data_IF_066851021856
#
_entry.id   IF_066851021856
#
_cell.length_a   1.000
_cell.length_b   1.000
_cell.length_c   1.000
_cell.angle_alpha   90.00
_cell.angle_beta   90.00
_cell.angle_gamma   90.00
#
_symmetry.space_group_name_H-M   'P 1'
#
loop_
_entity.id
_entity.type
_entity.pdbx_description
1 polymer ?
#
# COMPACT_ATOMS: atom_id res chain seq x y z
N UNK A 1 0.78 -1.58 -18.46
CA UNK A 1 -0.62 -0.84 -17.49
C UNK A 1 -1.48 -1.44 -17.34
N UNK A 2 -1.66 -2.26 -15.98
CA UNK A 2 -2.63 -2.95 -15.95
C UNK A 2 -3.80 -1.82 -15.45
N UNK A 3 -5.40 -2.40 -16.04
CA UNK A 3 -6.81 -1.83 -15.79
C UNK A 3 -7.34 -2.03 -14.90
N UNK A 4 -8.10 -1.72 -13.87
CA UNK A 4 -8.56 -2.33 -12.87
C UNK A 4 -9.89 -1.68 -12.58
N UNK A 5 -11.10 -1.56 -13.40
CA UNK A 5 -12.90 -1.46 -12.94
C UNK A 5 -13.18 -2.36 -12.36
N UNK A 6 -14.32 -1.66 -10.89
CA UNK A 6 -14.81 -2.34 -10.33
C UNK A 6 -16.31 -2.80 -10.32
N UNK A 7 -16.75 -4.40 -10.29
CA UNK A 7 -18.21 -4.43 -9.94
C UNK A 7 -18.08 -5.38 -8.82
N UNK A 8 -19.22 -5.05 -7.87
CA UNK A 8 -19.09 -5.67 -6.35
C UNK A 8 -18.45 -6.80 -6.09
N UNK A 9 -18.79 -7.73 -7.12
CA UNK A 9 -18.68 -9.55 -6.66
C UNK A 9 -17.22 -10.14 -6.82
N UNK A 10 -16.52 -9.36 -7.58
CA UNK A 10 -15.25 -9.77 -7.89
C UNK A 10 -13.88 -9.75 -7.29
N UNK A 11 -14.15 -9.59 -5.92
CA UNK A 11 -12.95 -9.26 -4.88
C UNK A 11 -12.38 -10.25 -4.66
N UNK A 12 -12.65 -11.78 -4.43
CA UNK A 12 -11.70 -12.64 -4.01
C UNK A 12 -11.24 -13.28 -5.53
N UNK A 13 -11.73 -13.00 -6.94
CA UNK A 13 -11.07 -13.10 -8.14
C UNK A 13 -10.03 -12.12 -8.30
N UNK A 14 -10.22 -10.67 -7.67
CA UNK A 14 -9.33 -9.66 -7.92
C UNK A 14 -7.87 -10.04 -7.10
N UNK A 15 -8.37 -10.62 -6.17
CA UNK A 15 -7.39 -10.82 -4.82
C UNK A 15 -6.50 -12.02 -5.66
N UNK A 16 -6.80 -13.55 -5.81
CA UNK A 16 -6.06 -14.55 -7.02
C UNK A 16 -5.48 -14.05 -7.96
N UNK A 17 -5.33 -12.94 -8.60
CA UNK A 17 -5.55 -12.73 -9.86
C UNK A 17 -4.24 -11.95 -9.34
N UNK A 18 -4.18 -10.80 -8.40
CA UNK A 18 -2.86 -10.03 -7.97
C UNK A 18 -1.99 -10.65 -7.91
N UNK A 19 -2.37 -12.38 -6.43
CA UNK A 19 -1.11 -13.51 -6.15
C UNK A 19 -0.45 -13.63 -7.66
N UNK A 20 -1.36 -14.59 -8.35
CA UNK A 20 -0.83 -14.97 -9.74
C UNK A 20 0.03 -13.93 -10.51
N UNK A 21 -0.27 -13.16 -10.33
CA UNK A 21 0.55 -11.55 -11.01
C UNK A 21 1.74 -11.59 -10.55
N UNK A 22 2.06 -11.28 -8.91
CA UNK A 22 3.19 -11.23 -8.28
C UNK A 22 3.94 -12.48 -8.26
N UNK A 23 3.20 -13.37 -8.07
CA UNK A 23 4.33 -14.81 -8.42
C UNK A 23 4.96 -15.20 -10.06
N UNK A 24 4.27 -14.10 -10.87
CA UNK A 24 4.62 -14.32 -12.10
C UNK A 24 5.71 -12.92 -12.74
N UNK A 25 5.70 -11.83 -11.59
CA UNK A 25 6.50 -10.87 -11.72
C UNK A 25 7.33 -10.22 -10.32
N UNK A 26 7.80 -11.67 -9.82
CA UNK A 26 9.13 -11.41 -8.79
C UNK A 26 10.16 -11.27 -9.29
N UNK A 27 10.94 -10.56 -8.37
CA UNK A 27 12.03 -9.72 -8.61
C UNK A 27 12.29 -8.54 -9.31
N UNK A 28 10.89 -8.28 -10.04
CA UNK A 28 10.66 -6.75 -10.80
C UNK A 28 9.99 -5.79 -10.36
N UNK A 29 10.11 -4.93 -10.93
CA UNK A 29 9.20 -3.88 -10.96
C UNK A 29 7.75 -3.48 -11.29
N UNK A 30 6.82 -4.11 -10.60
CA UNK A 30 5.38 -3.49 -10.82
C UNK A 30 4.77 -1.89 -10.55
N UNK A 31 4.08 -2.31 -11.25
CA UNK A 31 3.70 -0.75 -11.72
C UNK A 31 2.15 -0.89 -11.97
N UNK A 32 0.85 -0.16 -11.12
CA UNK A 32 -0.06 -0.35 -10.91
C UNK A 32 -0.63 0.70 -10.97
N UNK A 33 -1.97 0.51 -11.91
CA UNK A 33 -2.87 2.27 -12.05
C UNK A 33 -4.08 1.39 -11.55
N UNK A 34 -4.50 1.53 -10.54
CA UNK A 34 -5.75 1.61 -9.65
C UNK A 34 -6.88 2.91 -10.22
N UNK A 35 -7.90 2.70 -10.63
CA UNK A 35 -9.13 3.31 -11.14
C UNK A 35 -9.92 3.00 -10.88
N UNK A 36 -10.70 3.02 -9.60
CA UNK A 36 -11.69 2.55 -8.80
C UNK A 36 -12.45 3.39 -7.71
N UNK A 37 -13.99 3.95 -8.30
CA UNK A 37 -14.81 4.64 -7.78
C UNK A 37 -15.16 3.84 -6.28
N UNK A 38 -14.99 2.47 -6.40
CA UNK A 38 -15.56 1.80 -5.16
C UNK A 38 -14.72 0.34 -5.13
N UNK A 39 -13.99 0.24 -4.26
CA UNK A 39 -12.85 -1.10 -4.30
C UNK A 39 -13.60 -1.67 -2.77
N UNK A 40 -14.63 -2.41 -2.74
CA UNK A 40 -15.04 -3.06 -1.41
C UNK A 40 -13.48 -4.23 -1.08
N UNK A 41 -13.17 -4.32 -0.17
CA UNK A 41 -12.85 -5.48 0.23
C UNK A 41 -12.86 -6.58 1.78
N UNK A 42 -13.53 -7.47 1.85
CA UNK A 42 -14.01 -7.81 3.24
C UNK A 42 -12.81 -7.92 4.29
N UNK A 43 -12.40 -7.86 5.24
CA UNK A 43 -11.21 -7.81 6.76
C UNK A 43 -11.08 -9.71 6.63
N UNK A 44 -12.53 -9.87 6.53
CA UNK A 44 -12.38 -11.70 6.37
C UNK A 44 -11.56 -12.51 5.63
N UNK A 45 -11.29 -11.93 4.60
CA UNK A 45 -10.66 -12.89 3.52
C UNK A 45 -9.13 -13.23 3.64
N UNK A 46 -8.54 -12.07 4.55
CA UNK A 46 -6.96 -12.75 4.80
C UNK A 46 -6.43 -14.36 5.65
N UNK A 47 -7.41 -15.01 5.64
CA UNK A 47 -6.99 -15.72 6.05
C UNK A 47 -7.00 -17.46 5.61
N UNK A 48 -7.66 -16.91 4.30
CA UNK A 48 -7.74 -18.07 3.08
C UNK A 48 -6.60 -17.82 2.03
N UNK A 49 -5.66 -16.54 2.82
CA UNK A 49 -4.62 -16.29 1.51
C UNK A 49 -3.41 -16.98 2.13
N UNK A 50 -2.84 -18.23 1.16
CA UNK A 50 -1.35 -18.46 1.31
C UNK A 50 -0.24 -16.86 1.60
N UNK A 51 0.76 -17.41 1.85
CA UNK A 51 1.99 -16.48 3.05
C UNK A 51 1.62 -15.55 1.50
N UNK A 52 2.84 -14.48 1.88
CA UNK A 52 2.69 -12.68 0.87
C UNK A 52 3.76 -13.81 -0.11
N UNK A 53 3.19 -13.44 -1.41
CA UNK A 53 4.50 -13.64 -2.37
C UNK A 53 5.44 -12.71 -2.32
N UNK A 54 6.73 -12.99 -1.32
CA UNK A 54 7.43 -12.14 -0.70
C UNK A 54 9.00 -12.06 -1.98
N UNK A 55 9.79 -10.71 -2.37
CA UNK A 55 10.55 -10.57 -3.48
C UNK A 55 9.75 -9.49 -4.59
N UNK A 56 9.10 -9.00 -4.27
CA UNK A 56 8.69 -7.86 -5.14
C UNK A 56 9.76 -6.80 -4.80
N UNK A 57 10.90 -5.99 -5.31
CA UNK A 57 11.51 -5.20 -4.82
C UNK A 57 11.09 -3.83 -4.85
N UNK A 58 10.59 -3.37 -5.90
CA UNK A 58 9.93 -1.89 -6.26
C UNK A 58 8.53 -2.14 -6.46
N UNK A 59 7.74 -1.74 -5.65
CA UNK A 59 6.16 -1.54 -5.73
C UNK A 59 6.05 -0.04 -6.50
N UNK A 60 5.36 0.40 -7.69
CA UNK A 60 4.52 1.55 -8.03
C UNK A 60 3.14 1.51 -8.08
N UNK A 61 2.49 2.69 -7.35
CA UNK A 61 1.46 2.53 -7.84
C UNK A 61 0.89 3.83 -7.88
N UNK A 62 0.17 4.08 -9.27
CA UNK A 62 -0.63 5.09 -9.76
C UNK A 62 -2.17 5.09 -9.28
N UNK A 63 -2.38 6.19 -8.58
CA UNK A 63 -3.67 6.15 -8.06
C UNK A 63 -4.76 7.23 -8.28
N UNK A 64 -5.99 7.06 -8.85
CA UNK A 64 -6.69 8.37 -9.57
C UNK A 64 -8.08 7.36 -8.84
N UNK A 65 -8.88 8.40 -8.37
CA UNK A 65 -10.19 8.23 -7.89
C UNK A 65 -11.16 7.21 -7.01
N UNK A 66 -10.20 7.00 -5.87
CA UNK A 66 -9.91 5.65 -4.81
C UNK A 66 -10.61 6.39 -3.63
N UNK A 67 -11.60 6.07 -3.48
CA UNK A 67 -12.89 6.08 -1.58
C UNK A 67 -11.79 5.04 -0.65
N UNK A 68 -11.46 4.02 -1.29
CA UNK A 68 -11.26 3.11 -0.04
C UNK A 68 -9.15 2.60 -0.19
N UNK A 69 -8.16 3.73 -1.07
CA UNK A 69 -6.95 3.51 -0.74
C UNK A 69 -6.46 2.52 -0.01
N UNK A 70 -6.71 3.12 1.12
CA UNK A 70 -6.01 2.48 2.21
C UNK A 70 -5.95 0.76 2.59
N UNK A 71 -6.81 0.44 2.03
CA UNK A 71 -7.33 -0.62 2.04
C UNK A 71 -6.35 -1.69 1.18
N UNK A 72 -6.50 -0.71 -0.48
CA UNK A 72 -5.35 -1.94 -1.45
C UNK A 72 -3.89 -1.14 -1.03
N UNK A 73 -3.43 -0.11 -0.22
CA UNK A 73 -2.13 -0.17 0.75
C UNK A 73 -2.16 -1.51 1.67
N UNK A 74 -2.97 -1.35 2.48
CA UNK A 74 -2.90 -2.57 3.80
C UNK A 74 -2.98 -4.24 3.05
N UNK A 75 -3.61 -4.51 1.45
CA UNK A 75 -3.68 -5.60 1.16
C UNK A 75 -1.92 -6.04 0.10
N UNK A 76 -1.66 -4.99 -0.66
CA UNK A 76 -0.55 -4.31 -1.25
C UNK A 76 0.73 -4.77 -0.13
N UNK A 77 0.87 -4.13 0.59
CA UNK A 77 1.86 -3.84 1.72
C UNK A 77 2.06 -5.73 2.44
N UNK A 78 0.72 -5.99 2.90
CA UNK A 78 0.33 -7.81 3.04
C UNK A 78 0.79 -8.49 2.37
N UNK A 79 1.11 -8.61 1.13
CA UNK A 79 1.07 -9.44 0.15
C UNK A 79 2.31 -9.48 -0.34
N UNK A 80 3.15 -8.30 -0.71
CA UNK A 80 4.30 -8.49 -1.32
C UNK A 80 5.90 -8.29 -0.79
N UNK A 81 5.82 -7.44 0.32
CA UNK A 81 6.57 -6.85 1.29
C UNK A 81 7.63 -6.23 0.32
N UNK A 82 7.21 -4.62 -0.43
CA UNK A 82 8.39 -4.25 -1.06
C UNK A 82 9.36 -3.63 -0.44
N UNK A 83 10.77 -3.60 -1.28
CA UNK A 83 11.84 -3.04 -0.15
C UNK A 83 11.46 -1.21 -0.57
N UNK A 84 11.23 -1.13 -2.12
CA UNK A 84 10.38 0.35 -1.78
C UNK A 84 8.90 0.45 -2.30
N UNK A 85 8.63 1.08 -1.74
CA UNK A 85 7.25 1.69 -2.35
C UNK A 85 6.67 3.54 -3.16
N UNK A 86 6.74 3.32 -4.17
CA UNK A 86 6.80 4.67 -5.04
C UNK A 86 4.98 4.49 -4.90
N UNK A 87 4.35 6.23 -4.48
CA UNK A 87 3.12 6.27 -4.84
C UNK A 87 2.49 7.72 -5.56
N UNK A 88 1.92 7.51 -6.83
CA UNK A 88 1.80 8.53 -7.32
C UNK A 88 0.39 8.88 -7.09
N UNK A 89 -0.49 9.97 -6.92
CA UNK A 89 -1.18 10.57 -6.76
C UNK A 89 -1.57 11.72 -7.16
N UNK A 90 -3.13 11.62 -7.47
CA UNK A 90 -4.06 12.17 -8.51
C UNK A 90 -4.66 13.62 -7.72
N UNK A 91 -5.15 12.82 -6.49
CA UNK A 91 -6.58 13.69 -6.30
C UNK A 91 -7.02 13.88 -4.70
N UNK A 92 -5.65 13.36 -3.87
CA UNK A 92 -5.78 13.61 -2.47
C UNK A 92 -4.47 13.21 -1.58
N UNK A 93 -3.64 14.56 -1.03
CA UNK A 93 -2.97 14.34 -0.19
C UNK A 93 -3.42 14.28 1.20
N UNK A 94 -4.39 13.72 1.30
CA UNK A 94 -4.94 13.69 3.20
C UNK A 94 -4.69 12.12 3.20
N UNK A 95 -4.30 11.35 2.18
CA UNK A 95 -4.26 9.92 1.93
C UNK A 95 -2.92 9.82 2.72
N UNK A 96 -2.04 10.49 1.44
CA UNK A 96 -0.41 10.57 1.65
C UNK A 96 -0.32 10.87 3.29
N UNK A 97 -1.02 12.07 4.11
CA UNK A 97 -0.88 12.37 5.34
C UNK A 97 -1.10 10.92 6.37
N UNK A 98 -2.20 9.86 6.34
CA UNK A 98 -2.87 8.84 6.72
C UNK A 98 -1.47 8.18 7.02
N UNK A 99 -1.34 7.67 5.73
CA UNK A 99 -0.15 6.66 5.30
C UNK A 99 0.82 6.83 5.99
N UNK A 100 1.51 8.28 6.05
CA UNK A 100 2.86 8.67 6.21
C UNK A 100 2.93 8.79 8.15
N UNK A 101 1.70 9.10 8.05
CA UNK A 101 1.53 8.89 10.02
C UNK A 101 1.42 7.93 10.62
N UNK A 102 0.82 6.28 9.53
CA UNK A 102 0.40 4.98 9.73
C UNK A 102 2.35 4.64 9.82
N UNK A 103 2.90 5.01 9.31
CA UNK A 103 4.57 4.81 9.48
C UNK A 103 5.24 5.08 10.26
N UNK A 104 4.86 6.71 10.61
CA UNK A 104 5.54 7.03 11.78
C UNK A 104 5.09 6.92 13.03
N UNK A 105 4.16 6.69 13.43
CA UNK A 105 3.40 5.97 14.61
C UNK A 105 3.55 4.21 14.32
N UNK A 106 4.02 3.40 14.34
CA UNK A 106 4.39 2.33 13.90
C UNK A 106 5.30 1.79 15.36
N UNK A 107 4.35 1.13 16.35
CA UNK A 107 4.73 0.04 17.11
C UNK A 107 5.17 -0.62 16.93
N UNK A 108 6.46 -0.63 17.82
CA UNK A 108 7.32 -1.92 17.92
C UNK A 108 6.79 -3.23 18.05
N UNK A 109 5.76 -3.29 18.86
CA UNK A 109 5.14 -4.39 18.84
C UNK A 109 3.37 -4.24 18.96
N UNK A 110 3.03 -3.74 17.73
CA UNK A 110 1.44 -3.92 17.50
C UNK A 110 0.39 -4.63 17.83
N UNK A 111 -0.22 -3.54 18.67
CA UNK A 111 -1.22 -4.19 19.52
C UNK A 111 -2.29 -4.97 18.93
N UNK A 112 -2.46 -5.00 17.50
CA UNK A 112 -3.61 -5.13 16.67
C UNK A 112 -3.81 -7.19 16.16
N UNK A 113 -4.71 -7.62 15.55
CA UNK A 113 -4.25 -8.86 15.14
C UNK A 113 -4.28 -10.02 16.35
N UNK A 114 -4.93 -9.80 17.45
CA UNK A 114 -4.98 -10.55 18.59
C UNK A 114 -5.34 -11.88 18.33
N UNK A 115 -6.92 -11.87 17.86
CA UNK A 115 -7.44 -12.50 17.60
C UNK A 115 -7.58 -13.71 16.29
N UNK A 116 -6.85 -12.97 15.64
CA UNK A 116 -6.28 -13.19 14.03
C UNK A 116 -5.22 -14.31 13.69
N UNK A 117 -4.93 -15.70 12.98
CA UNK A 117 -4.11 -16.45 13.17
C UNK A 117 -3.02 -15.29 12.38
N UNK A 118 -3.26 -14.98 10.95
CA UNK A 118 -2.51 -14.12 9.92
C UNK A 118 -2.78 -12.82 10.53
N UNK A 119 -1.15 -12.42 10.77
CA UNK A 119 -0.81 -11.20 11.08
C UNK A 119 -0.78 -10.21 10.15
N UNK A 120 -0.92 -8.97 10.20
CA UNK A 120 -1.30 -7.67 8.90
C UNK A 120 0.06 -7.14 9.64
N UNK A 121 0.22 -6.64 7.98
CA UNK A 121 1.83 -5.98 7.04
C UNK A 121 2.53 -5.35 8.75
N UNK A 122 1.81 -4.67 9.30
CA UNK A 122 2.13 -3.68 10.29
C UNK A 122 3.16 -4.50 11.38
N UNK A 123 2.99 -5.97 11.70
CA UNK A 123 4.11 -7.11 12.41
C UNK A 123 5.44 -6.98 11.59
N UNK A 124 5.06 -7.10 10.66
CA UNK A 124 6.22 -7.30 9.72
C UNK A 124 6.92 -6.32 9.00
N UNK A 125 6.55 -5.15 9.19
CA UNK A 125 7.44 -3.79 8.98
C UNK A 125 8.69 -3.44 9.73
N UNK A 126 9.79 -3.40 9.59
CA UNK A 126 10.83 -3.47 10.80
C UNK A 126 11.23 -1.72 10.95
N UNK A 127 11.29 -0.92 9.51
CA UNK A 127 11.68 0.46 9.31
C UNK A 127 10.97 1.01 8.15
N UNK A 128 10.70 2.45 7.93
CA UNK A 128 10.47 3.19 6.94
C UNK A 128 11.06 4.50 6.83
N UNK A 129 11.89 4.66 5.58
CA UNK A 129 12.48 6.21 5.32
C UNK A 129 12.37 6.59 4.15
N UNK A 130 12.00 7.75 4.18
CA UNK A 130 11.28 8.72 2.65
C UNK A 130 12.52 8.56 2.44
N UNK A 131 12.52 8.21 0.42
CA UNK A 131 13.67 8.37 0.01
C UNK A 131 13.66 9.30 -1.08
N UNK A 132 14.93 9.95 -0.71
CA UNK A 132 15.18 11.22 -1.49
C UNK A 132 14.60 12.58 -0.95
N UNK A 133 14.97 13.84 -1.35
CA UNK A 133 14.74 15.12 -0.75
C UNK A 133 13.10 15.46 -1.34
N UNK A 134 13.23 15.22 -2.83
CA UNK A 134 11.59 15.86 -3.30
C UNK A 134 10.80 14.87 -2.32
N UNK A 135 10.65 13.36 -2.17
CA UNK A 135 9.94 12.87 -1.13
C UNK A 135 9.50 13.75 -0.03
N UNK A 136 10.95 13.90 1.00
CA UNK A 136 10.43 14.86 2.04
C UNK A 136 9.69 16.23 1.70
N UNK A 137 10.19 16.88 0.80
CA UNK A 137 9.54 18.23 0.64
C UNK A 137 8.19 18.03 0.39
N UNK A 138 7.37 16.78 -0.62
CA UNK A 138 6.15 16.86 -0.72
C UNK A 138 5.48 16.24 0.57
N UNK A 139 5.92 15.82 1.02
CA UNK A 139 5.40 14.95 2.67
C UNK A 139 5.39 16.41 3.61
N UNK A 140 6.48 17.01 3.36
CA UNK A 140 6.17 18.15 4.71
C UNK A 140 5.54 19.30 4.44
N UNK A 141 4.64 19.36 2.64
CA UNK A 141 3.80 20.50 2.47
C UNK A 141 2.38 19.65 3.03
N UNK A 142 2.28 18.78 2.57
CA UNK A 142 1.37 17.47 2.80
C UNK A 142 0.77 17.51 4.07
N UNK A 143 1.69 17.93 5.22
CA UNK A 143 1.65 17.80 6.55
C UNK A 143 1.39 19.76 6.64
N UNK A 144 2.14 20.35 6.34
CA UNK A 144 1.71 21.75 6.88
C UNK A 144 0.26 22.07 6.08
N UNK A 145 -0.70 21.57 5.31
CA UNK A 145 -1.57 22.28 4.61
C UNK A 145 -2.70 21.94 6.25
N UNK A 146 -2.95 23.15 6.60
CA UNK A 146 -4.71 22.76 7.23
C UNK A 146 -5.86 22.38 6.93
N UNK A 147 -5.63 23.11 5.88
CA UNK A 147 -7.18 22.60 5.03
C UNK A 147 -6.71 22.20 3.37
N UNK A 148 -7.24 20.77 3.21
CA UNK A 148 -6.54 20.07 1.73
C UNK A 148 -7.34 20.37 0.54
N UNK A 149 -7.02 22.06 0.39
CA UNK A 149 -7.99 22.40 -0.92
C UNK A 149 -7.76 21.54 -1.96
N UNK A 150 -8.68 20.95 -2.02
CA UNK A 150 -8.47 20.35 -3.76
C UNK A 150 -8.08 20.76 -5.25
N UNK A 151 -6.85 21.51 -4.65
CA UNK A 151 -6.11 21.55 -5.90
C UNK A 151 -5.32 20.44 -6.01
N UNK A 152 -5.68 20.20 -7.61
CA UNK A 152 -5.21 18.66 -8.26
C UNK A 152 -3.49 18.54 -8.22
N UNK A 153 -2.89 18.94 -7.17
CA UNK A 153 -1.00 18.58 -7.46
C UNK A 153 -0.81 17.43 -7.61
N UNK A 154 -0.16 16.66 -8.27
CA UNK A 154 0.26 15.20 -8.18
C UNK A 154 1.52 15.11 -7.39
N UNK A 155 1.30 14.96 -6.53
CA UNK A 155 2.26 13.88 -5.56
C UNK A 155 3.32 12.93 -6.00
N UNK A 156 4.35 12.64 -5.98
CA UNK A 156 5.33 11.39 -6.08
C UNK A 156 5.94 11.33 -4.68
N UNK A 157 5.40 10.81 -3.56
CA UNK A 157 6.63 9.98 -2.77
C UNK A 157 6.68 8.64 -3.23
N UNK A 158 8.52 8.54 -2.75
CA UNK A 158 8.86 7.18 -2.48
C UNK A 158 9.40 6.92 -0.98
N UNK A 159 9.26 5.79 -0.58
CA UNK A 159 9.58 5.02 0.76
C UNK A 159 10.19 3.97 0.45
N UNK A 160 11.47 3.81 1.28
CA UNK A 160 12.49 2.53 1.31
C UNK A 160 11.44 1.84 2.81
N UNK A 161 11.23 0.45 2.47
CA UNK A 161 10.72 -0.54 3.65
C UNK A 161 11.77 -1.50 4.09
N UNK A 162 11.90 -2.02 5.11
CA UNK A 162 12.72 -2.71 5.64
C UNK A 162 11.55 -3.35 6.35
N UNK A 163 11.77 -4.53 5.90
CA UNK A 163 10.72 -6.16 6.60
C UNK A 163 11.64 -6.65 7.33
N UNK A 164 10.98 -7.14 8.82
CA UNK A 164 11.31 -8.44 9.30
C UNK A 164 11.72 -9.80 8.67
N UNK A 165 12.72 -10.28 8.45
CA UNK A 165 12.72 -11.49 7.88
C UNK A 165 11.93 -12.10 8.67
N UNK A 166 11.22 -13.33 7.64
CA UNK A 166 10.27 -14.40 8.55
C UNK A 166 11.62 -15.54 8.83
N UNK A 167 11.63 -15.65 10.20
CA UNK A 167 12.09 -16.83 10.56
C UNK A 167 10.73 -17.50 9.96
N UNK A 168 11.72 -18.40 8.76
CA UNK A 168 11.22 -19.63 7.98
C UNK A 168 11.31 -20.67 8.74
#
# INVERSE_FOLDING_TARGET
>A
MIHFGSHNDYIHFFILQLKELFEKLKHCQVDLLIKSKELIIPRKLRPILSPPVYDIKHLYLRVWYCSRFQYIIDHMLWMCHPQTLSIQFGTSARFLKVLYNKFRNKEENPKCCTSCPTKCWCHYLEDVQIDGNESRLEIDQIIAMPKLSQKSTKYKVRFRLKWRSQLL
#
